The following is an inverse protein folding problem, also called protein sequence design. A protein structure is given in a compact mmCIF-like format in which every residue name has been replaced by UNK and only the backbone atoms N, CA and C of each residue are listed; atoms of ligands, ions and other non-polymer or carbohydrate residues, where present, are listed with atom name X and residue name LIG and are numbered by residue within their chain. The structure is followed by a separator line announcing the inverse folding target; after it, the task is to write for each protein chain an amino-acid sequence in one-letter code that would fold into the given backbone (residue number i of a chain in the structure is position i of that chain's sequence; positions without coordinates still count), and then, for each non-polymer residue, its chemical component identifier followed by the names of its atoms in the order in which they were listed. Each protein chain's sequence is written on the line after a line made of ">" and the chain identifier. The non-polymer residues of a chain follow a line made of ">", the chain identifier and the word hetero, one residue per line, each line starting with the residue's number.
data_IF_623918596265
#
_entry.id   IF_623918596265
#
_cell.length_a   1.000
_cell.length_b   1.000
_cell.length_c   1.000
_cell.angle_alpha   90.00
_cell.angle_beta   90.00
_cell.angle_gamma   90.00
#
_symmetry.space_group_name_H-M   'P 1'
#
loop_
_entity.id
_entity.type
_entity.pdbx_description
1 polymer ?
#
# COMPACT_ATOMS: atom_id res chain seq x y z
N UNK A 1 3.78 -7.36 58.26
CA UNK A 1 4.57 -5.69 57.92
C UNK A 1 3.33 -5.51 56.65
N UNK A 2 2.54 -4.07 57.13
CA UNK A 2 1.59 -3.57 56.57
C UNK A 2 2.43 -2.52 55.14
N UNK A 3 2.37 -2.39 54.25
CA UNK A 3 2.22 -1.42 53.38
C UNK A 3 0.91 -1.23 52.44
N UNK A 4 0.19 -0.70 52.57
CA UNK A 4 -1.84 -0.30 52.26
C UNK A 4 -1.43 1.03 50.81
N UNK A 5 -0.70 1.04 49.70
CA UNK A 5 -0.66 2.30 49.26
C UNK A 5 -1.65 2.43 48.26
N UNK A 6 -2.85 3.54 48.93
CA UNK A 6 -3.95 3.59 48.41
C UNK A 6 -3.68 4.81 47.37
N UNK A 7 -3.56 4.50 45.81
CA UNK A 7 -4.00 5.97 45.00
C UNK A 7 -4.95 5.77 44.26
N UNK A 8 -5.69 6.66 44.78
CA UNK A 8 -6.89 6.74 43.91
C UNK A 8 -5.70 8.17 43.03
N UNK A 9 -6.31 7.49 41.75
CA UNK A 9 -5.76 8.60 40.31
C UNK A 9 -7.27 8.47 39.90
N UNK A 10 -7.88 9.80 39.65
CA UNK A 10 -9.44 10.01 38.69
C UNK A 10 -8.50 10.64 37.47
N UNK A 11 -8.56 9.28 36.79
CA UNK A 11 -8.12 10.07 35.25
C UNK A 11 -8.61 9.28 34.52
N UNK A 12 -9.69 9.93 33.65
CA UNK A 12 -10.79 9.26 32.83
C UNK A 12 -10.43 8.32 31.87
N UNK A 13 -11.06 7.15 31.30
CA UNK A 13 -10.67 6.19 30.90
C UNK A 13 -10.86 6.51 29.45
N UNK A 14 -9.18 6.97 29.07
CA UNK A 14 -8.91 6.96 27.74
C UNK A 14 -8.81 5.57 27.11
N UNK A 15 -10.24 5.00 26.40
CA UNK A 15 -9.94 3.79 25.58
C UNK A 15 -9.14 3.62 24.64
N UNK A 16 -8.06 3.79 24.87
CA UNK A 16 -6.93 2.99 23.69
C UNK A 16 -7.33 2.13 23.01
N UNK A 17 -8.17 2.24 21.55
CA UNK A 17 -8.52 1.26 20.90
C UNK A 17 -6.85 0.38 20.54
N UNK A 18 -7.10 -0.74 20.88
CA UNK A 18 -6.07 -1.77 20.86
C UNK A 18 -6.20 -2.05 19.71
N UNK A 19 -5.34 -1.19 18.39
CA UNK A 19 -4.73 -1.82 17.02
C UNK A 19 -4.44 -3.05 17.23
N UNK A 20 -5.03 -4.40 16.81
CA UNK A 20 -4.97 -5.92 17.20
C UNK A 20 -3.55 -5.84 15.74
N UNK A 21 -2.42 -5.35 16.26
CA UNK A 21 -1.64 -5.53 15.41
C UNK A 21 -1.28 -7.21 15.34
N UNK A 22 -1.76 -7.85 14.10
CA UNK A 22 -1.62 -9.29 13.97
C UNK A 22 0.02 -9.53 13.69
N UNK A 23 1.12 -9.71 14.77
CA UNK A 23 2.39 -10.25 14.32
C UNK A 23 2.61 -11.49 13.85
N UNK A 24 3.15 -11.60 12.66
CA UNK A 24 3.47 -13.24 12.14
C UNK A 24 5.31 -13.20 12.36
N UNK A 25 5.81 -14.38 12.63
CA UNK A 25 7.49 -14.27 12.80
C UNK A 25 7.56 -15.32 11.76
N UNK A 26 8.07 -14.83 10.77
CA UNK A 26 8.35 -16.44 9.55
C UNK A 26 9.98 -16.69 9.59
N UNK A 27 10.36 -17.86 9.82
CA UNK A 27 11.55 -18.64 9.71
C UNK A 27 11.83 -19.09 8.32
N UNK A 28 12.91 -18.85 7.61
CA UNK A 28 13.28 -19.08 6.45
C UNK A 28 14.72 -19.70 6.17
N UNK A 29 14.87 -21.04 5.89
CA UNK A 29 16.07 -21.44 5.20
C UNK A 29 15.77 -21.45 3.86
N UNK A 30 17.25 -20.96 3.69
CA UNK A 30 17.74 -20.87 2.26
C UNK A 30 19.02 -21.29 1.99
N UNK A 31 19.35 -22.24 1.08
CA UNK A 31 20.45 -22.59 0.21
C UNK A 31 21.55 -21.61 0.23
N UNK A 32 22.88 -22.08 0.77
CA UNK A 32 23.81 -20.60 0.86
C UNK A 32 23.83 -19.66 -0.67
N UNK A 33 23.87 -19.90 -1.27
CA UNK A 33 23.87 -19.38 -3.09
C UNK A 33 22.53 -18.47 -2.83
N UNK A 34 21.37 -18.64 -2.71
CA UNK A 34 20.41 -18.20 -2.77
C UNK A 34 20.33 -16.88 -1.42
N UNK A 35 20.89 -17.64 -0.42
CA UNK A 35 20.89 -16.61 0.87
C UNK A 35 22.09 -15.47 0.40
N UNK A 36 23.13 -15.72 -0.39
CA UNK A 36 24.41 -14.86 -1.19
C UNK A 36 23.25 -13.93 -2.41
N UNK A 37 22.97 -13.93 -2.80
CA UNK A 37 21.87 -13.73 -3.91
C UNK A 37 21.23 -12.41 -3.65
N UNK A 38 20.14 -12.76 -2.24
CA UNK A 38 19.72 -11.89 -1.71
C UNK A 38 19.98 -11.01 -1.01
N UNK A 39 20.79 -11.54 -0.17
CA UNK A 39 21.47 -10.21 0.77
C UNK A 39 22.56 -9.26 -0.32
N UNK A 40 22.97 -10.04 -1.12
CA UNK A 40 24.11 -8.93 -2.05
C UNK A 40 22.70 -7.84 -2.85
N UNK A 41 21.62 -8.31 -2.95
CA UNK A 41 20.26 -7.59 -3.59
C UNK A 41 19.59 -6.65 -2.37
N UNK A 42 19.33 -7.01 -1.16
CA UNK A 42 19.47 -6.05 0.03
C UNK A 42 20.35 -5.11 0.26
N UNK A 43 21.69 -4.95 -0.24
CA UNK A 43 22.53 -4.59 0.57
C UNK A 43 23.07 -2.92 -0.74
N UNK A 44 22.23 -3.73 -2.15
CA UNK A 44 22.39 -2.93 -2.86
C UNK A 44 21.34 -1.40 -2.74
N UNK A 45 20.11 -2.16 -1.80
CA UNK A 45 18.81 -0.92 -1.54
C UNK A 45 19.11 -0.61 -0.46
N UNK A 46 20.15 -0.87 0.45
CA UNK A 46 20.34 -0.37 2.18
C UNK A 46 19.58 -1.16 2.12
N UNK A 47 19.13 -2.44 2.37
CA UNK A 47 18.26 -3.13 3.56
C UNK A 47 18.95 -4.27 3.98
N UNK A 48 18.31 -4.42 4.94
CA UNK A 48 18.49 -5.82 5.48
C UNK A 48 17.61 -7.22 4.74
N UNK A 49 18.67 -8.23 5.13
CA UNK A 49 17.64 -9.50 4.36
C UNK A 49 16.61 -9.53 4.69
N UNK A 50 16.16 -9.47 6.01
CA UNK A 50 14.64 -9.49 6.34
C UNK A 50 13.79 -8.35 5.39
N UNK A 51 13.80 -6.89 5.92
CA UNK A 51 13.40 -6.38 5.13
C UNK A 51 13.18 -6.50 3.47
N UNK A 52 13.75 -6.74 3.22
CA UNK A 52 14.05 -7.44 1.33
C UNK A 52 13.29 -8.55 1.38
N UNK A 53 13.16 -9.65 2.33
CA UNK A 53 12.09 -10.49 1.70
C UNK A 53 10.81 -9.86 2.10
N UNK A 54 10.39 -9.04 3.12
CA UNK A 54 9.26 -8.85 3.32
C UNK A 54 8.79 -8.09 2.56
N UNK A 55 9.60 -6.90 1.86
CA UNK A 55 9.04 -6.03 0.89
C UNK A 55 9.13 -6.86 -0.58
N UNK A 56 9.74 -8.22 -0.50
CA UNK A 56 9.15 -9.01 -2.20
C UNK A 56 8.20 -9.77 -1.73
N UNK A 57 7.69 -9.91 -0.59
CA UNK A 57 6.27 -10.60 -0.01
C UNK A 57 4.79 -9.43 -0.18
N UNK A 58 5.47 -8.90 0.14
CA UNK A 58 4.68 -7.84 0.09
C UNK A 58 4.08 -7.08 -1.80
N UNK A 59 5.17 -7.02 -2.49
CA UNK A 59 5.09 -6.37 -3.84
C UNK A 59 4.48 -7.31 -4.61
N UNK A 60 5.13 -9.10 -4.35
CA UNK A 60 4.48 -9.91 -5.78
C UNK A 60 2.71 -10.32 -5.40
N UNK A 61 2.76 -9.99 -4.07
CA UNK A 61 1.22 -10.14 -3.52
C UNK A 61 0.41 -8.65 -4.45
N UNK A 62 1.32 -7.72 -4.76
CA UNK A 62 -0.08 -6.38 -4.71
C UNK A 62 -0.14 -6.46 -5.90
N UNK A 63 0.43 -6.85 -7.00
CA UNK A 63 0.09 -6.64 -8.85
C UNK A 63 -0.91 -7.64 -9.24
N UNK A 64 -1.00 -8.90 -8.14
CA UNK A 64 -1.38 -10.36 -8.67
C UNK A 64 -3.13 -10.43 -8.20
N UNK A 65 -3.04 -9.32 -7.38
CA UNK A 65 -4.68 -9.83 -6.51
C UNK A 65 -5.21 -8.28 -5.90
N UNK A 66 -5.06 -7.15 -7.05
CA UNK A 66 -5.72 -6.06 -6.55
C UNK A 66 -7.37 -6.32 -7.19
N UNK A 67 -8.78 -6.48 -6.59
CA UNK A 67 -9.74 -6.50 -6.58
C UNK A 67 -10.04 -5.74 -7.62
N UNK A 68 -10.16 -6.02 -9.08
CA UNK A 68 -10.69 -5.28 -10.40
C UNK A 68 -12.28 -5.33 -9.77
N UNK A 69 -12.82 -4.03 -9.58
CA UNK A 69 -13.76 -3.71 -9.11
C UNK A 69 -14.67 -3.46 -10.42
N UNK A 70 -16.26 -4.12 -10.95
CA UNK A 70 -16.80 -3.98 -12.03
C UNK A 70 -16.89 -2.51 -12.00
N UNK A 71 -16.66 -1.65 -13.31
CA UNK A 71 -17.70 -0.14 -13.25
C UNK A 71 -18.84 0.05 -13.50
N UNK A 72 -19.55 0.83 -12.49
CA UNK A 72 -21.35 0.96 -12.64
C UNK A 72 -21.71 1.69 -13.59
N UNK A 73 -22.44 0.42 -13.96
CA UNK A 73 -23.28 0.90 -15.72
C UNK A 73 -23.38 2.44 -15.91
N UNK A 74 -23.18 3.48 -15.08
CA UNK A 74 -23.53 4.46 -15.09
C UNK A 74 -22.29 5.26 -16.00
N UNK A 75 -21.19 4.77 -15.48
CA UNK A 75 -19.21 5.11 -15.18
C UNK A 75 -19.23 4.56 -17.11
N UNK A 76 -19.69 3.32 -17.04
CA UNK A 76 -19.52 2.64 -18.37
C UNK A 76 -19.87 3.27 -19.28
N UNK A 77 -21.07 3.35 -19.20
CA UNK A 77 -21.94 4.63 -20.63
C UNK A 77 -20.81 5.68 -20.89
N UNK A 78 -20.79 6.62 -19.76
CA UNK A 78 -19.51 7.65 -20.09
C UNK A 78 -18.56 7.67 -20.43
N UNK A 79 -17.86 6.33 -19.91
CA UNK A 79 -16.48 5.95 -20.84
C UNK A 79 -16.51 5.54 -22.20
N UNK A 80 -17.51 4.84 -22.48
CA UNK A 80 -17.99 4.19 -24.35
C UNK A 80 -18.39 5.59 -24.42
N UNK A 81 -18.75 6.69 -24.09
CA UNK A 81 -19.58 7.75 -24.84
C UNK A 81 -17.91 8.80 -25.35
N UNK A 82 -17.21 9.07 -23.74
CA UNK A 82 -15.60 9.45 -24.02
C UNK A 82 -14.77 8.90 -24.95
N UNK A 83 -14.74 7.61 -25.41
CA UNK A 83 -13.84 6.76 -26.08
C UNK A 83 -14.84 7.06 -27.85
N UNK A 84 -16.04 6.81 -27.65
CA UNK A 84 -16.76 8.03 -29.40
C UNK A 84 -16.36 8.77 -29.54
N UNK A 85 -16.74 10.01 -28.59
CA UNK A 85 -16.01 10.98 -28.96
C UNK A 85 -14.74 11.66 -29.14
N UNK A 86 -13.43 10.43 -28.58
CA UNK A 86 -12.38 10.44 -29.12
C UNK A 86 -12.53 10.27 -30.34
N UNK A 87 -12.84 9.11 -30.93
CA UNK A 87 -12.86 8.58 -32.26
C UNK A 87 -13.54 9.70 -33.20
N UNK A 88 -14.48 10.32 -32.49
CA UNK A 88 -14.98 11.48 -33.93
C UNK A 88 -14.09 12.58 -33.37
N UNK A 89 -12.98 13.05 -33.27
CA UNK A 89 -12.14 13.83 -32.82
C UNK A 89 -12.80 15.45 -32.53
N UNK A 90 -13.92 15.17 -31.28
CA UNK A 90 -13.92 16.17 -30.16
C UNK A 90 -13.30 16.40 -29.31
N UNK A 91 -12.38 15.63 -29.27
CA UNK A 91 -11.77 15.66 -28.01
C UNK A 91 -10.62 17.34 -28.24
N UNK A 92 -10.63 17.72 -27.30
CA UNK A 92 -9.33 18.94 -27.91
C UNK A 92 -7.68 18.43 -26.84
N UNK A 93 -6.76 18.63 -28.00
CA UNK A 93 -5.40 18.57 -27.85
C UNK A 93 -4.74 19.58 -27.40
N UNK A 94 -4.08 19.00 -25.82
CA UNK A 94 -3.96 20.13 -25.31
C UNK A 94 -2.15 19.79 -25.34
N UNK A 95 -1.37 20.75 -26.10
CA UNK A 95 0.26 20.73 -25.89
C UNK A 95 0.96 21.39 -24.77
N UNK A 96 0.25 21.55 -23.79
CA UNK A 96 0.70 22.33 -22.35
C UNK A 96 -0.21 21.92 -21.35
N UNK A 97 0.63 21.56 -20.38
CA UNK A 97 0.12 20.68 -19.09
C UNK A 97 -0.22 22.14 -18.28
N UNK A 98 0.43 23.81 -18.34
CA UNK A 98 -0.28 24.75 -18.00
C UNK A 98 -1.27 25.08 -18.09
N UNK A 99 -1.55 24.76 -19.46
CA UNK A 99 -3.08 25.43 -20.03
C UNK A 99 -4.01 24.42 -19.82
N UNK A 100 -4.24 23.51 -19.55
CA UNK A 100 -4.48 22.54 -19.26
C UNK A 100 -5.26 22.60 -17.58
N UNK A 101 -4.11 22.49 -16.64
CA UNK A 101 -4.19 23.21 -15.07
C UNK A 101 -5.14 24.43 -15.56
N UNK A 102 -5.20 25.75 -16.12
CA UNK A 102 -5.91 26.67 -16.38
C UNK A 102 -6.93 26.96 -16.71
N UNK A 103 -7.53 25.39 -17.37
CA UNK A 103 -8.85 25.03 -18.00
C UNK A 103 -9.90 24.37 -17.01
N UNK A 104 -9.08 23.47 -16.23
CA UNK A 104 -10.52 22.52 -15.20
C UNK A 104 -11.26 23.83 -14.50
#
# INVERSE_FOLDING_TARGET
>A
MILVGTQRSLFGAIIIPMANTQAVQIKVTLPAKLYAQAKANADKIGLTVASYIRHLAINDTWEKNLPTFKMTPQQEKVSEQAEKDYYAGKTIRINNIDDFVNKL
#
